data_IF_806893743150
#
_entry.id   IF_806893743150
#
_cell.length_a   1.000
_cell.length_b   1.000
_cell.length_c   1.000
_cell.angle_alpha   90.00
_cell.angle_beta   90.00
_cell.angle_gamma   90.00
#
_symmetry.space_group_name_H-M   'P 1'
#
loop_
_entity.id
_entity.type
_entity.pdbx_description
1 polymer ?
#
# COMPACT_ATOMS: atom_id res chain seq x y z
N UNK A 1 -9.60 -17.60 -27.95
CA UNK A 1 -10.44 -16.35 -27.90
C UNK A 1 -9.55 -15.77 -26.59
N UNK A 2 -9.28 -14.17 -27.24
CA UNK A 2 -8.05 -13.15 -26.17
C UNK A 2 -9.48 -13.20 -24.98
N UNK A 3 -9.27 -13.68 -23.74
CA UNK A 3 -10.27 -13.45 -22.86
C UNK A 3 -9.99 -11.96 -22.54
N UNK A 4 -11.04 -10.81 -22.44
CA UNK A 4 -10.62 -9.58 -22.43
C UNK A 4 -10.18 -9.07 -20.61
N UNK A 5 -9.87 -8.75 -20.36
CA UNK A 5 -9.37 -7.98 -18.96
C UNK A 5 -10.58 -7.81 -18.75
N UNK A 6 -10.86 -8.43 -17.49
CA UNK A 6 -12.13 -7.82 -16.72
C UNK A 6 -11.56 -6.86 -15.61
N UNK A 7 -10.58 -6.85 -15.31
CA UNK A 7 -9.57 -5.71 -14.46
C UNK A 7 -8.43 -5.16 -14.54
N UNK A 8 -8.24 -3.31 -14.09
CA UNK A 8 -7.13 -2.98 -14.77
C UNK A 8 -6.75 -2.74 -13.68
N UNK A 9 -5.55 -3.09 -12.98
CA UNK A 9 -4.32 -2.81 -12.02
C UNK A 9 -3.68 -1.58 -12.22
N UNK A 10 -3.47 -0.33 -11.58
CA UNK A 10 -2.47 0.93 -11.42
C UNK A 10 -0.93 0.60 -10.75
N UNK A 11 -0.03 0.97 -10.68
CA UNK A 11 0.91 0.39 -9.25
C UNK A 11 1.32 -0.99 -9.94
N UNK A 12 0.93 -2.06 -10.61
CA UNK A 12 0.77 -3.39 -11.06
C UNK A 12 2.35 -3.76 -10.12
N UNK A 13 3.43 -3.01 -10.95
CA UNK A 13 5.10 -3.33 -10.87
C UNK A 13 5.12 -2.70 -9.12
N UNK A 14 4.52 -2.22 -8.44
CA UNK A 14 4.75 -1.57 -7.10
C UNK A 14 4.23 -2.90 -5.68
N UNK A 15 4.32 -2.46 -4.76
CA UNK A 15 3.84 -3.29 -3.60
C UNK A 15 2.57 -3.41 -3.61
N UNK A 16 1.52 -2.58 -3.01
CA UNK A 16 0.10 -2.85 -3.41
C UNK A 16 -0.73 -3.38 -4.56
N UNK A 17 -0.41 -2.19 -6.14
CA UNK A 17 -0.99 -2.79 -7.01
C UNK A 17 -0.46 -4.27 -7.62
N UNK A 18 1.04 -4.46 -7.32
CA UNK A 18 1.13 -5.78 -7.47
C UNK A 18 0.57 -7.14 -6.84
N UNK A 19 0.26 -6.86 -5.70
CA UNK A 19 -0.22 -7.64 -4.65
C UNK A 19 -2.11 -7.92 -4.92
N UNK A 20 -2.34 -6.72 -5.53
CA UNK A 20 -3.44 -6.95 -5.51
C UNK A 20 -3.83 -7.53 -7.26
N UNK A 21 -3.15 -7.44 -7.99
CA UNK A 21 -3.05 -7.87 -9.76
C UNK A 21 -3.10 -9.60 -9.27
N UNK A 22 -2.29 -9.80 -8.36
CA UNK A 22 -1.85 -11.74 -7.89
C UNK A 22 -3.07 -11.85 -7.32
N UNK A 23 -3.38 -11.11 -6.46
CA UNK A 23 -4.66 -11.94 -6.00
C UNK A 23 -5.77 -11.94 -6.61
N UNK A 24 -6.07 -11.02 -7.36
CA UNK A 24 -6.93 -11.18 -8.43
C UNK A 24 -7.37 -12.00 -9.40
N UNK A 25 -6.31 -12.44 -9.51
CA UNK A 25 -5.36 -13.67 -10.31
C UNK A 25 -5.68 -14.97 -9.94
N UNK A 26 -4.93 -15.01 -8.44
CA UNK A 26 -4.95 -16.78 -7.86
C UNK A 26 -6.26 -16.62 -7.70
N UNK A 27 -7.53 -15.35 -7.56
CA UNK A 27 -8.78 -16.06 -7.66
C UNK A 27 -9.66 -16.23 -8.94
N UNK A 28 -9.04 -16.35 -9.97
CA UNK A 28 -9.29 -16.77 -10.99
C UNK A 28 -9.82 -15.73 -12.35
N UNK A 29 -9.66 -14.31 -11.89
CA UNK A 29 -9.59 -13.25 -12.93
C UNK A 29 -9.03 -13.28 -13.85
N UNK A 30 -9.16 -12.34 -14.83
CA UNK A 30 -8.24 -11.62 -15.78
C UNK A 30 -8.08 -10.50 -15.75
N UNK A 31 -6.71 -10.20 -15.70
CA UNK A 31 -5.61 -9.25 -15.13
C UNK A 31 -5.49 -8.49 -16.29
N UNK A 32 -5.27 -7.10 -15.64
CA UNK A 32 -4.40 -6.50 -16.84
C UNK A 32 -3.84 -5.15 -16.04
N UNK A 33 -2.47 -5.36 -16.06
CA UNK A 33 -1.42 -4.16 -15.53
C UNK A 33 -1.18 -3.44 -16.10
N UNK A 34 -1.28 -2.09 -15.67
CA UNK A 34 -1.06 -1.13 -16.72
C UNK A 34 0.79 -0.79 -16.28
N UNK A 35 1.33 -0.78 -17.06
CA UNK A 35 3.28 -0.35 -16.47
C UNK A 35 3.69 0.46 -18.16
N UNK A 36 4.54 0.91 -17.20
CA UNK A 36 5.48 2.03 -18.31
C UNK A 36 6.60 1.24 -19.15
N UNK A 37 6.85 0.38 -18.40
CA UNK A 37 8.03 -0.88 -18.94
C UNK A 37 7.53 -2.16 -19.11
N UNK A 38 7.13 -2.69 -20.36
CA UNK A 38 6.93 -4.08 -20.30
C UNK A 38 8.15 -4.97 -19.96
N UNK A 39 9.22 -4.73 -20.52
CA UNK A 39 10.79 -5.63 -20.42
C UNK A 39 11.17 -5.32 -18.68
N UNK A 40 10.63 -4.62 -17.89
CA UNK A 40 11.23 -4.74 -16.31
C UNK A 40 11.33 -6.05 -16.01
N UNK A 41 11.81 -6.53 -15.32
CA UNK A 41 11.50 -7.75 -14.47
C UNK A 41 10.82 -8.01 -13.45
N UNK A 42 9.94 -6.95 -13.36
CA UNK A 42 8.64 -6.44 -12.43
C UNK A 42 7.37 -7.23 -13.34
N UNK A 43 7.24 -6.67 -14.61
CA UNK A 43 6.36 -6.49 -15.59
C UNK A 43 6.49 -8.21 -16.16
N UNK A 44 7.69 -8.91 -16.32
CA UNK A 44 7.51 -9.72 -16.99
C UNK A 44 7.73 -10.70 -15.66
N UNK A 45 7.65 -10.92 -14.66
CA UNK A 45 6.44 -11.43 -13.39
C UNK A 45 5.20 -11.38 -13.12
N UNK A 46 4.68 -10.54 -13.67
CA UNK A 46 3.36 -10.34 -14.06
C UNK A 46 2.75 -10.78 -14.93
N UNK A 47 3.18 -10.99 -16.42
CA UNK A 47 3.29 -11.96 -17.37
C UNK A 47 3.46 -13.21 -16.77
N UNK A 48 4.49 -13.57 -16.67
CA UNK A 48 4.44 -15.19 -16.10
C UNK A 48 3.64 -16.02 -15.26
N UNK A 49 2.62 -15.11 -14.95
CA UNK A 49 1.61 -15.87 -13.72
C UNK A 49 0.25 -15.50 -14.43
N UNK A 50 0.27 -15.13 -16.02
CA UNK A 50 -0.95 -14.68 -16.73
C UNK A 50 -2.04 -13.43 -16.83
N UNK A 51 -0.91 -12.50 -16.40
CA UNK A 51 -1.37 -11.02 -16.41
C UNK A 51 -0.96 -10.87 -17.25
N UNK A 52 -2.22 -9.63 -18.16
CA UNK A 52 -1.67 -9.29 -19.26
C UNK A 52 -1.44 -7.76 -18.97
N UNK A 53 -0.54 -6.98 -19.85
CA UNK A 53 0.24 -5.63 -19.92
C UNK A 53 -0.55 -4.50 -20.27
N UNK A 54 -1.09 -3.54 -20.41
CA UNK A 54 -1.44 -2.80 -20.57
C UNK A 54 -0.10 -1.33 -20.40
N UNK A 55 0.66 -1.06 -21.80
CA UNK A 55 1.85 -0.63 -21.64
C UNK A 55 1.43 1.05 -21.84
N UNK A 56 2.00 2.11 -21.21
CA UNK A 56 1.44 3.51 -21.29
C UNK A 56 1.97 4.72 -19.73
N UNK A 57 1.53 5.61 -19.90
CA UNK A 57 2.07 6.08 -19.11
C UNK A 57 0.82 7.50 -18.20
N UNK A 58 1.38 7.29 -17.09
CA UNK A 58 0.25 8.18 -16.19
C UNK A 58 0.02 9.40 -16.65
N UNK A 59 1.14 9.97 -17.38
CA UNK A 59 1.05 11.64 -17.66
C UNK A 59 0.57 11.61 -19.27
N UNK A 60 0.16 10.55 -20.00
CA UNK A 60 -0.43 10.38 -21.17
C UNK A 60 -1.93 9.69 -20.75
N UNK A 61 -3.21 10.68 -21.30
CA UNK A 61 -4.45 10.18 -20.94
C UNK A 61 -4.70 9.82 -21.86
N UNK A 62 -4.53 9.36 -23.18
CA UNK A 62 -4.83 8.82 -23.92
C UNK A 62 -4.27 7.08 -23.98
N UNK A 63 -3.29 7.23 -23.69
CA UNK A 63 -3.06 5.59 -23.20
C UNK A 63 -3.78 5.09 -22.05
N UNK A 64 -4.06 5.69 -20.95
CA UNK A 64 -5.29 5.66 -20.07
C UNK A 64 -6.54 5.14 -20.05
N UNK A 65 -7.00 6.24 -21.29
CA UNK A 65 -7.96 5.00 -21.73
C UNK A 65 -8.25 4.46 -22.58
N UNK A 66 -7.14 4.35 -23.64
CA UNK A 66 -6.61 2.60 -24.03
C UNK A 66 -6.72 1.70 -23.11
N UNK A 67 -6.19 1.94 -22.29
CA UNK A 67 -6.02 0.78 -21.09
C UNK A 67 -7.47 0.54 -20.48
N UNK A 68 -8.23 1.11 -19.98
CA UNK A 68 -9.66 0.94 -19.61
C UNK A 68 -10.89 0.67 -20.53
N UNK A 69 -10.10 0.10 -21.38
CA UNK A 69 -11.38 -0.15 -22.79
C UNK A 69 -11.91 -2.16 -22.95
N UNK A 70 -12.72 -2.11 -22.29
CA UNK A 70 -13.68 -3.52 -21.62
C UNK A 70 -13.58 -3.78 -20.39
N UNK A 71 -12.58 -3.02 -19.68
CA UNK A 71 -12.80 -3.15 -18.06
C UNK A 71 -13.70 -2.88 -17.64
N UNK A 72 -14.12 -3.65 -16.57
CA UNK A 72 -15.26 -3.72 -15.39
C UNK A 72 -14.92 -3.29 -14.25
N UNK A 73 -13.41 -3.44 -13.80
CA UNK A 73 -13.21 -2.73 -12.36
C UNK A 73 -12.03 -2.07 -12.49
N UNK A 74 -11.74 -1.19 -11.71
CA UNK A 74 -10.60 -0.77 -11.92
C UNK A 74 -9.27 -0.61 -9.99
N UNK A 75 -8.34 -0.78 -9.86
CA UNK A 75 -7.86 -0.43 -9.02
C UNK A 75 -6.81 0.38 -8.68
N UNK A 76 -6.67 1.60 -8.65
CA UNK A 76 -6.10 2.85 -8.74
C UNK A 76 -5.38 3.43 -7.41
N UNK A 77 -3.91 2.75 -7.89
CA UNK A 77 -2.75 3.54 -6.65
C UNK A 77 -1.82 4.52 -7.37
N UNK A 78 -1.21 5.56 -6.89
CA UNK A 78 -0.45 6.35 -7.45
C UNK A 78 0.96 5.86 -6.98
N UNK A 79 2.22 5.93 -7.49
CA UNK A 79 3.71 6.25 -6.50
C UNK A 79 3.32 7.63 -5.60
N UNK A 80 3.41 7.63 -4.67
CA UNK A 80 3.75 8.69 -3.56
C UNK A 80 4.87 9.52 -3.71
N UNK A 81 4.54 10.86 -3.97
CA UNK A 81 5.41 11.56 -3.70
C UNK A 81 6.62 12.09 -3.05
N UNK A 82 6.60 11.23 -1.66
CA UNK A 82 8.30 10.90 -1.07
C UNK A 82 9.36 10.46 -1.95
N UNK A 83 8.85 9.73 -2.97
CA UNK A 83 10.15 9.18 -3.95
C UNK A 83 10.84 10.25 -4.41
N UNK A 84 10.30 11.44 -5.01
CA UNK A 84 10.89 12.45 -5.52
C UNK A 84 10.62 12.25 -7.09
N UNK A 85 9.70 10.91 -7.22
CA UNK A 85 9.25 10.61 -8.72
C UNK A 85 8.27 11.50 -9.69
N UNK A 86 7.83 12.15 -8.32
CA UNK A 86 6.39 12.94 -9.01
C UNK A 86 6.54 14.16 -7.64
N UNK A 87 5.83 14.82 -8.39
CA UNK A 87 5.30 15.87 -7.26
C UNK A 87 3.65 15.43 -6.63
N UNK A 88 3.14 16.50 -5.66
CA UNK A 88 1.62 16.42 -5.13
C UNK A 88 0.91 16.27 -6.00
N UNK A 89 0.78 17.61 -6.98
CA UNK A 89 -0.15 18.14 -8.39
C UNK A 89 -0.01 16.92 -8.95
N UNK A 90 1.27 16.24 -9.56
CA UNK A 90 1.07 15.24 -10.68
C UNK A 90 0.62 14.17 -9.90
N UNK A 91 0.83 13.54 -8.59
CA UNK A 91 -0.15 12.85 -7.96
C UNK A 91 -1.86 12.54 -8.18
N UNK A 92 -1.79 14.22 -7.68
CA UNK A 92 -3.64 14.32 -7.85
C UNK A 92 -4.24 14.47 -9.07
N UNK A 93 -2.96 15.09 -10.38
CA UNK A 93 -3.42 14.95 -11.63
C UNK A 93 -3.71 13.23 -12.31
N UNK A 94 -2.71 12.44 -11.92
CA UNK A 94 -3.20 11.54 -12.06
C UNK A 94 -3.86 10.38 -11.70
N UNK A 95 -4.29 10.71 -10.18
CA UNK A 95 -5.73 10.52 -9.51
C UNK A 95 -6.88 10.40 -10.45
N UNK A 96 -7.08 11.74 -10.85
CA UNK A 96 -7.96 11.81 -11.86
C UNK A 96 -8.12 11.85 -12.77
N UNK A 97 -7.41 11.82 -13.25
CA UNK A 97 -7.01 11.24 -14.81
C UNK A 97 -7.44 9.79 -14.61
N UNK A 98 -7.35 9.09 -13.68
CA UNK A 98 -7.61 7.72 -14.13
C UNK A 98 -9.28 7.53 -13.69
N UNK A 99 -9.65 8.79 -12.60
CA UNK A 99 -10.97 8.44 -12.26
C UNK A 99 -12.02 8.97 -13.49
N UNK A 100 -11.77 9.86 -13.91
CA UNK A 100 -12.08 10.63 -15.16
C UNK A 100 -12.14 9.35 -16.42
N UNK A 101 -11.26 8.85 -16.76
CA UNK A 101 -10.88 7.47 -17.98
C UNK A 101 -11.97 5.87 -17.12
N UNK A 102 -12.08 6.43 -15.75
CA UNK A 102 -12.70 5.03 -15.34
C UNK A 102 -14.29 5.00 -15.98
N UNK A 103 -14.67 6.74 -15.24
CA UNK A 103 -16.07 7.41 -15.91
C UNK A 103 -16.12 7.36 -16.92
N UNK A 104 -15.64 7.58 -17.99
CA UNK A 104 -15.92 7.65 -19.42
C UNK A 104 -15.71 6.23 -20.09
N UNK A 105 -14.96 5.46 -19.46
CA UNK A 105 -15.50 3.55 -19.76
C UNK A 105 -16.22 3.09 -19.64
N UNK A 106 -17.25 3.93 -18.63
CA UNK A 106 -18.26 3.32 -17.92
C UNK A 106 -17.47 2.18 -17.39
N UNK A 107 -16.27 2.05 -16.50
CA UNK A 107 -16.21 1.24 -15.09
C UNK A 107 -17.03 1.23 -14.01
N UNK A 108 -17.66 -0.10 -13.85
CA UNK A 108 -18.35 -0.48 -13.07
C UNK A 108 -18.25 -0.25 -11.53
N UNK A 109 -16.76 -0.28 -11.30
CA UNK A 109 -16.44 -0.26 -10.00
C UNK A 109 -14.92 0.52 -9.94
N UNK A 110 -14.70 1.57 -9.34
CA UNK A 110 -13.33 2.50 -9.08
C UNK A 110 -12.42 1.85 -7.59
N UNK A 111 -12.05 1.05 -6.95
CA UNK A 111 -11.60 0.86 -5.74
C UNK A 111 -10.05 1.77 -5.59
N UNK A 112 -10.13 3.05 -5.12
CA UNK A 112 -9.16 3.90 -4.80
C UNK A 112 -7.98 3.65 -3.87
N UNK A 113 -6.79 3.25 -3.58
CA UNK A 113 -6.08 2.79 -2.40
C UNK A 113 -5.16 4.30 -1.85
N UNK A 114 -6.35 4.87 -1.18
CA UNK A 114 -5.81 6.39 -0.52
C UNK A 114 -4.39 6.18 0.70
N UNK A 115 -4.69 6.24 2.13
CA UNK A 115 -3.69 6.19 3.01
C UNK A 115 -4.51 6.39 4.58
N UNK A 116 -4.33 5.81 5.63
CA UNK A 116 -4.68 6.52 6.80
C UNK A 116 -5.15 7.38 7.55
N UNK A 117 -4.13 8.18 6.95
CA UNK A 117 -3.81 9.50 7.08
C UNK A 117 -4.93 10.42 6.92
N UNK A 118 -5.53 10.33 5.32
CA UNK A 118 -6.22 10.84 4.24
C UNK A 118 -7.69 11.63 5.12
N UNK A 119 -8.10 12.32 4.88
CA UNK A 119 -9.46 12.84 5.35
C UNK A 119 -9.20 13.50 6.72
N UNK A 120 -8.13 13.76 7.45
CA UNK A 120 -8.04 14.07 8.92
C UNK A 120 -7.48 15.64 9.46
N UNK A 121 -7.58 16.15 8.31
CA UNK A 121 -7.16 17.68 8.37
C UNK A 121 -5.84 17.72 6.98
N UNK A 122 -5.13 18.63 6.94
CA UNK A 122 -3.81 18.86 6.44
C UNK A 122 -2.82 18.24 7.44
N UNK A 123 -1.72 17.10 6.88
CA UNK A 123 -0.67 16.84 7.93
C UNK A 123 0.11 17.46 7.88
N UNK A 124 0.71 18.26 6.67
CA UNK A 124 1.88 19.12 6.45
C UNK A 124 2.47 18.00 5.48
N UNK A 125 2.48 16.83 5.34
CA UNK A 125 2.93 16.16 4.37
C UNK A 125 2.10 15.63 3.09
N UNK A 126 2.87 16.53 2.05
CA UNK A 126 1.80 16.87 0.72
C UNK A 126 1.08 15.13 0.13
N UNK A 127 1.87 14.33 0.45
CA UNK A 127 1.70 13.07 -0.09
C UNK A 127 0.76 12.17 0.12
N UNK A 128 -0.10 12.56 1.78
CA UNK A 128 -0.82 12.38 2.88
C UNK A 128 -1.87 13.30 1.98
N UNK A 129 -1.99 14.62 1.65
CA UNK A 129 -2.54 15.94 1.68
C UNK A 129 -3.68 15.69 0.09
N UNK A 130 -2.78 15.20 -0.73
CA UNK A 130 -3.28 14.73 -2.30
C UNK A 130 -3.86 13.61 -2.44
N UNK A 131 -3.70 12.91 -1.44
CA UNK A 131 -4.73 11.66 -1.79
C UNK A 131 -5.91 11.77 -1.03
N UNK A 132 -6.11 12.80 0.55
CA UNK A 132 -7.39 13.64 0.67
C UNK A 132 -7.88 14.17 -0.22
N UNK A 133 -7.11 14.86 -1.31
CA UNK A 133 -7.65 15.34 -2.48
C UNK A 133 -8.52 14.51 -3.59
N UNK A 134 -7.52 13.84 -3.96
CA UNK A 134 -8.18 12.40 -4.75
C UNK A 134 -9.22 11.59 -4.22
N UNK A 135 -9.50 11.82 -2.92
CA UNK A 135 -10.69 11.03 -2.18
C UNK A 135 -12.02 12.29 -2.52
N UNK A 136 -11.55 13.30 -2.54
CA UNK A 136 -13.02 14.26 -2.21
C UNK A 136 -12.94 14.11 -4.55
N UNK A 137 -12.30 14.34 -5.14
CA UNK A 137 -12.58 13.91 -6.43
C UNK A 137 -13.08 12.96 -6.76
N UNK A 138 -13.03 11.80 -6.44
CA UNK A 138 -13.60 9.96 -6.69
C UNK A 138 -14.88 10.50 -6.01
N UNK A 139 -14.48 10.89 -5.02
CA UNK A 139 -16.66 10.64 -4.09
C UNK A 139 -17.64 11.95 -5.10
N UNK A 140 -17.11 12.76 -5.57
CA UNK A 140 -17.82 13.94 -6.52
C UNK A 140 -18.28 13.18 -7.34
N UNK A 141 -17.85 12.33 -8.40
CA UNK A 141 -17.80 11.84 -9.71
C UNK A 141 -18.97 10.65 -9.28
N UNK A 142 -20.06 10.53 -10.48
CA UNK A 142 -21.48 9.52 -10.58
C UNK A 142 -20.89 7.88 -10.93
N UNK A 143 -19.10 7.60 -10.24
CA UNK A 143 -18.74 6.35 -10.32
C UNK A 143 -19.14 5.76 -9.28
N UNK A 144 -19.49 4.45 -9.13
CA UNK A 144 -19.46 3.68 -8.13
C UNK A 144 -18.02 3.49 -7.72
N UNK A 145 -17.98 3.70 -6.44
CA UNK A 145 -15.81 3.61 -5.76
C UNK A 145 -16.42 3.42 -4.58
N UNK A 146 -14.99 2.63 -4.07
CA UNK A 146 -14.77 2.29 -2.56
C UNK A 146 -13.37 3.05 -2.44
N UNK A 147 -13.28 3.33 -1.25
CA UNK A 147 -11.83 4.49 -1.04
C UNK A 147 -11.34 2.99 -0.17
N UNK A 148 -9.83 2.48 -0.11
CA UNK A 148 -9.17 1.63 1.57
C UNK A 148 -8.57 2.64 1.91
N UNK A 149 -7.83 2.55 2.98
CA UNK A 149 -7.31 3.35 3.69
C UNK A 149 -6.46 2.51 4.08
N UNK A 150 -5.08 1.80 3.62
CA UNK A 150 -3.91 0.82 4.41
C UNK A 150 -3.64 1.16 5.84
N UNK A 151 -3.56 0.65 6.99
CA UNK A 151 -1.83 1.04 7.90
C UNK A 151 -1.00 1.13 7.03
N UNK A 152 0.14 0.91 8.26
CA UNK A 152 1.20 0.48 7.19
C UNK A 152 1.83 -0.58 7.18
N UNK A 153 2.51 -0.82 6.31
CA UNK A 153 3.02 -2.20 5.73
C UNK A 153 3.84 -2.74 6.29
N UNK A 154 3.96 -3.98 6.78
CA UNK A 154 5.30 -5.24 7.68
C UNK A 154 6.17 -4.61 6.60
N UNK A 155 5.96 -5.07 5.42
CA UNK A 155 7.29 -4.62 4.72
C UNK A 155 7.92 -3.90 4.83
N UNK A 156 7.65 -2.34 5.26
CA UNK A 156 8.45 -1.13 5.50
C UNK A 156 9.01 -1.13 6.78
N UNK A 157 8.86 -2.45 7.78
CA UNK A 157 9.93 -2.73 8.54
C UNK A 157 11.36 -3.29 8.09
N UNK A 158 11.08 -3.64 7.24
CA UNK A 158 12.31 -4.38 6.70
C UNK A 158 13.41 -3.77 5.37
N UNK A 159 13.13 -2.74 5.71
CA UNK A 159 13.88 -1.24 4.43
C UNK A 159 14.92 -1.03 5.52
N UNK A 160 16.17 -0.69 4.32
CA UNK A 160 17.46 -0.57 4.97
C UNK A 160 17.43 0.61 5.83
N UNK A 161 18.19 0.29 6.93
CA UNK A 161 18.60 1.38 7.88
C UNK A 161 17.83 1.23 9.00
N UNK A 162 16.68 0.37 9.06
CA UNK A 162 15.90 -0.19 10.75
C UNK A 162 16.57 -0.58 11.58
N UNK A 163 18.27 -1.00 11.35
CA UNK A 163 19.47 -1.30 12.27
C UNK A 163 19.28 -2.93 13.00
N UNK A 164 17.87 -3.87 12.13
CA UNK A 164 17.88 -5.56 12.35
C UNK A 164 19.85 -6.60 12.04
N UNK A 165 20.23 -5.40 11.44
CA UNK A 165 21.88 -6.57 11.11
C UNK A 165 22.67 -5.66 12.41
N UNK A 166 22.20 -5.09 13.11
CA UNK A 166 22.89 -4.64 14.60
C UNK A 166 22.59 -5.13 16.09
N UNK A 167 21.37 -6.17 16.09
CA UNK A 167 20.53 -6.42 17.08
C UNK A 167 19.87 -5.32 18.00
N UNK A 168 19.41 -4.32 16.82
CA UNK A 168 18.30 -3.17 17.51
C UNK A 168 17.46 -3.39 16.12
N UNK A 169 16.18 -2.78 16.47
CA UNK A 169 15.27 -2.49 15.59
C UNK A 169 14.87 -0.86 16.22
N UNK A 170 14.70 0.07 14.87
CA UNK A 170 14.43 1.32 15.36
C UNK A 170 13.26 1.77 14.46
N UNK A 171 12.36 2.42 14.98
CA UNK A 171 10.62 3.08 14.17
C UNK A 171 9.94 3.78 14.77
N UNK A 172 9.20 4.40 14.39
CA UNK A 172 8.07 5.76 14.95
C UNK A 172 7.98 5.82 16.13
N UNK A 173 6.84 4.40 16.61
CA UNK A 173 6.85 4.72 18.19
C UNK A 173 7.30 4.88 19.00
N UNK A 174 5.80 5.06 19.92
CA UNK A 174 6.88 5.30 21.34
C UNK A 174 7.22 3.52 21.64
N UNK A 175 7.51 3.29 22.91
CA UNK A 175 7.49 1.42 23.32
C UNK A 175 6.24 1.29 23.20
N UNK A 176 5.18 1.80 24.58
CA UNK A 176 4.02 1.24 24.55
C UNK A 176 2.76 1.58 23.70
N UNK A 177 3.35 2.50 22.76
CA UNK A 177 2.17 3.17 21.50
C UNK A 177 1.60 1.94 20.83
N UNK A 178 0.43 1.69 20.46
CA UNK A 178 -0.29 1.09 19.51
C UNK A 178 0.65 1.16 18.10
N UNK A 179 0.39 0.85 16.95
CA UNK A 179 0.13 1.17 15.60
C UNK A 179 0.04 0.09 15.10
N UNK A 180 -1.13 0.29 13.98
CA UNK A 180 -1.48 -0.88 13.50
C UNK A 180 -1.00 -1.23 12.03
N UNK A 181 -0.43 -2.57 11.78
CA UNK A 181 -0.03 -2.85 10.51
C UNK A 181 -1.17 -3.95 9.34
N UNK A 182 -0.12 -3.91 8.21
CA UNK A 182 -0.97 -5.21 7.47
C UNK A 182 0.20 -5.64 6.50
N UNK A 183 -0.15 -6.89 6.45
CA UNK A 183 0.87 -7.46 5.24
C UNK A 183 0.35 -7.10 3.91
N UNK A 184 1.42 -6.92 3.07
CA UNK A 184 0.61 -6.60 2.00
C UNK A 184 0.20 -7.77 0.94
N UNK A 185 0.06 -8.75 1.70
CA UNK A 185 -0.86 -10.18 0.71
C UNK A 185 -2.23 -9.91 1.18
N UNK A 186 -2.55 -9.74 2.81
CA UNK A 186 -3.90 -9.38 3.05
C UNK A 186 -4.68 -8.38 2.14
N UNK A 187 -3.47 -6.83 2.53
CA UNK A 187 -4.32 -5.95 1.52
C UNK A 187 -4.51 -6.19 0.38
N UNK A 188 -3.69 -7.32 -0.77
CA UNK A 188 -3.74 -7.54 -2.00
C UNK A 188 -5.27 -8.10 -2.14
N UNK A 189 -5.35 -9.45 -0.72
CA UNK A 189 -6.74 -9.96 -1.13
C UNK A 189 -8.06 -9.29 -0.78
N UNK A 190 -8.18 -8.02 0.01
CA UNK A 190 -8.98 -7.72 0.55
C UNK A 190 -8.85 -6.71 -0.67
N UNK A 191 -8.69 -5.88 -1.38
CA UNK A 191 -9.04 -5.16 -2.38
C UNK A 191 -9.35 -6.02 -3.68
N UNK A 192 -8.85 -7.11 -3.61
CA UNK A 192 -9.48 -8.01 -4.75
C UNK A 192 -10.56 -8.23 -4.50
N UNK A 193 -10.96 -8.49 -3.44
CA UNK A 193 -12.51 -8.81 -3.15
C UNK A 193 -13.40 -7.69 -2.96
N UNK A 194 -12.88 -6.10 -2.86
CA UNK A 194 -13.86 -5.68 -2.81
C UNK A 194 -14.12 -4.99 -4.28
N UNK A 195 -13.24 -5.10 -4.97
CA UNK A 195 -13.33 -5.02 -6.83
C UNK A 195 -14.45 -6.05 -7.30
N UNK A 196 -13.72 -7.10 -6.54
CA UNK A 196 -15.00 -8.52 -7.45
C UNK A 196 -16.87 -8.35 -6.70
N UNK A 197 -16.85 -7.31 -5.70
CA UNK A 197 -18.20 -6.90 -4.96
C UNK A 197 -18.66 -6.00 -4.48
N UNK A 198 -18.86 -4.72 -5.67
CA UNK A 198 -18.95 -3.42 -5.59
C UNK A 198 -20.39 -3.11 -5.34
N UNK A 199 -21.12 -3.91 -5.28
CA UNK A 199 -22.72 -4.30 -4.13
C UNK A 199 -22.65 -4.14 -2.84
N UNK A 200 -21.54 -4.40 -2.35
CA UNK A 200 -21.54 -4.40 -0.56
C UNK A 200 -20.93 -3.33 0.04
N UNK A 201 -19.93 -2.74 -0.81
CA UNK A 201 -18.64 -2.05 -0.45
C UNK A 201 -18.68 -0.78 -2.10
N UNK A 202 -19.19 -0.49 -2.66
CA UNK A 202 -20.19 0.96 -3.00
C UNK A 202 -20.51 2.19 -1.87
N UNK A 203 -19.68 2.90 -3.11
CA UNK A 203 -19.76 4.24 -0.95
C UNK A 203 -18.95 4.07 -0.31
N UNK A 204 -18.14 3.09 0.02
CA UNK A 204 -17.70 2.72 1.74
C UNK A 204 -16.37 3.41 1.52
N UNK A 205 -15.80 4.14 2.55
CA UNK A 205 -14.51 4.25 2.93
C UNK A 205 -13.84 2.93 4.13
N UNK A 206 -13.13 2.78 3.46
CA UNK A 206 -12.35 1.32 4.42
C UNK A 206 -10.84 1.65 5.35
N UNK A 207 -10.90 1.72 6.68
CA UNK A 207 -9.78 1.34 6.75
C UNK A 207 -8.95 0.17 7.00
N UNK A 208 -7.79 -0.06 6.87
CA UNK A 208 -7.39 -1.70 6.39
C UNK A 208 -6.36 -1.50 7.49
N UNK A 209 -6.79 -2.27 8.30
CA UNK A 209 -4.97 -3.25 9.30
C UNK A 209 -5.21 -4.62 9.49
N UNK A 210 -4.24 -5.63 9.95
CA UNK A 210 -4.20 -7.30 10.04
C UNK A 210 -4.06 -6.75 11.67
N UNK A 211 -3.65 -6.17 12.12
CA UNK A 211 -3.11 -6.25 13.72
C UNK A 211 -2.57 -4.95 14.10
N UNK A 212 -2.73 -4.70 15.77
CA UNK A 212 -2.12 -3.29 16.40
C UNK A 212 -0.80 -3.74 16.65
N UNK A 213 0.09 -3.44 17.23
CA UNK A 213 1.73 -3.74 17.72
C UNK A 213 2.26 -2.55 18.62
N UNK A 214 3.09 -3.12 19.64
CA UNK A 214 3.43 -2.23 20.00
C UNK A 214 5.34 -2.26 19.73
N UNK A 215 6.02 -1.54 20.20
CA UNK A 215 7.63 -1.36 20.41
C UNK A 215 8.14 -2.76 21.32
N UNK A 216 7.42 -3.25 21.94
CA UNK A 216 7.93 -4.40 23.09
C UNK A 216 6.88 -5.72 22.09
N UNK A 217 5.89 -5.64 21.44
CA UNK A 217 5.89 -6.48 20.76
C UNK A 217 6.45 -6.89 19.05
N UNK A 218 7.28 -5.88 18.64
CA UNK A 218 8.13 -6.17 17.94
C UNK A 218 9.15 -6.05 17.90
N UNK A 219 9.64 -5.87 19.36
CA UNK A 219 11.40 -6.44 20.35
C UNK A 219 11.25 -8.00 20.29
N UNK A 220 9.89 -8.48 20.41
CA UNK A 220 9.68 -9.84 20.97
C UNK A 220 9.33 -10.82 20.05
N UNK A 221 8.85 -10.14 19.05
CA UNK A 221 8.21 -10.90 17.62
C UNK A 221 9.50 -10.98 17.11
N UNK A 222 10.70 -10.15 16.62
CA UNK A 222 11.68 -10.42 15.79
C UNK A 222 12.83 -11.15 16.60
N UNK A 223 12.86 -10.78 17.98
CA UNK A 223 13.65 -11.69 18.93
C UNK A 223 13.55 -13.25 18.82
N UNK A 224 12.62 -13.62 18.96
CA UNK A 224 11.98 -14.74 18.49
C UNK A 224 12.30 -15.63 17.20
N UNK A 225 12.24 -14.74 16.20
CA UNK A 225 12.43 -14.71 14.85
C UNK A 225 13.73 -15.25 14.29
N UNK A 226 14.45 -14.18 15.12
CA UNK A 226 16.39 -14.23 14.46
C UNK A 226 16.94 -15.19 15.60
N UNK A 227 16.25 -15.57 16.75
CA UNK A 227 17.10 -16.21 17.77
C UNK A 227 18.27 -15.79 18.50
N UNK A 228 18.11 -14.47 18.36
CA UNK A 228 19.16 -13.59 19.45
C UNK A 228 18.42 -12.34 19.68
N UNK A 229 18.23 -11.81 20.95
CA UNK A 229 18.09 -10.24 21.19
C UNK A 229 17.67 -9.58 19.87
N UNK A 230 16.57 -8.90 19.94
CA UNK A 230 16.95 -7.83 18.72
C UNK A 230 16.10 -6.30 19.70
N UNK A 231 16.56 -5.12 20.03
CA UNK A 231 15.98 -4.59 21.02
C UNK A 231 15.26 -3.48 20.17
N UNK A 232 14.36 -2.92 20.48
CA UNK A 232 13.55 -1.98 19.81
C UNK A 232 13.31 -0.52 20.44
N UNK A 233 13.75 0.48 19.65
CA UNK A 233 14.41 1.54 19.94
C UNK A 233 13.70 2.42 19.21
N UNK A 234 13.00 3.46 19.72
CA UNK A 234 12.55 4.59 18.63
C UNK A 234 13.77 5.57 17.69
N UNK A 235 13.26 5.82 16.58
CA UNK A 235 14.24 6.65 15.84
C UNK A 235 14.91 8.22 17.10
N UNK A 236 15.81 8.21 16.62
CA UNK A 236 16.86 9.36 17.81
C UNK A 236 16.88 10.30 17.45
N UNK A 237 16.25 11.35 18.28
CA UNK A 237 15.51 12.67 18.50
C UNK A 237 17.34 13.74 17.55
N UNK A 238 18.22 12.91 17.61
CA UNK A 238 19.68 13.62 16.43
C UNK A 238 19.31 13.64 15.05
N UNK A 239 18.40 12.12 15.10
CA UNK A 239 18.19 11.93 13.48
C UNK A 239 16.55 12.49 13.19
N UNK A 240 16.11 12.45 13.93
CA UNK A 240 14.64 13.74 13.34
C UNK A 240 14.89 14.55 13.22
N UNK A 241 15.73 15.65 13.94
CA UNK A 241 16.80 16.99 13.95
C UNK A 241 17.10 17.39 12.82
N UNK A 242 17.91 15.99 12.02
CA UNK A 242 18.04 16.50 10.72
C UNK A 242 17.08 15.46 9.22
N UNK A 243 16.12 14.80 10.31
CA UNK A 243 15.40 15.03 9.00
C UNK A 243 13.84 15.46 9.11
N UNK A 244 13.61 16.36 7.99
CA UNK A 244 12.37 16.82 8.49
C UNK A 244 11.53 15.59 8.17
N UNK A 245 11.61 15.13 6.86
CA UNK A 245 10.31 14.20 6.63
C UNK A 245 10.11 13.25 7.80
N UNK A 246 11.24 12.57 8.56
CA UNK A 246 11.30 11.29 9.56
C UNK A 246 10.42 12.31 10.97
N UNK A 247 10.97 13.35 11.43
CA UNK A 247 10.61 14.35 12.12
C UNK A 247 8.88 14.15 12.09
N UNK A 248 8.82 14.64 10.87
CA UNK A 248 7.25 15.09 10.89
C UNK A 248 6.10 13.84 10.55
N UNK A 249 7.00 12.61 10.34
CA UNK A 249 6.18 11.30 10.54
C UNK A 249 5.40 10.70 11.66
N UNK A 250 7.11 10.86 12.19
CA UNK A 250 6.93 10.91 13.73
C UNK A 250 5.91 11.49 14.52
N UNK A 251 5.72 12.82 14.49
CA UNK A 251 4.69 13.86 15.17
C UNK A 251 3.35 13.73 14.64
N UNK A 252 3.22 13.13 13.88
CA UNK A 252 1.60 12.22 12.82
C UNK A 252 1.71 10.55 13.73
N UNK A 253 2.77 10.08 14.10
CA UNK A 253 2.74 8.84 14.44
C UNK A 253 2.03 9.18 16.41
N UNK A 254 2.24 9.93 17.06
CA UNK A 254 2.32 10.45 18.40
C UNK A 254 1.03 11.04 18.37
N UNK A 255 0.71 11.91 17.63
CA UNK A 255 -1.00 12.15 17.55
C UNK A 255 -1.81 11.01 17.10
N UNK A 256 -1.30 10.26 16.33
CA UNK A 256 -2.28 8.90 15.98
C UNK A 256 -3.29 9.13 14.92
N UNK A 257 -2.38 10.19 14.32
CA UNK A 257 -3.25 10.42 12.50
C UNK A 257 -2.55 8.92 11.96
N UNK A 258 -1.38 8.55 11.51
CA UNK A 258 -0.73 7.79 10.87
C UNK A 258 -1.02 6.18 12.23
N UNK A 259 -1.08 6.30 13.25
CA UNK A 259 -1.29 5.29 13.82
C UNK A 259 -2.24 4.07 13.80
N UNK A 260 -2.63 4.62 12.94
CA UNK A 260 -4.23 3.74 11.91
C UNK A 260 -5.09 3.41 13.30
N UNK A 261 -6.43 2.90 12.93
CA UNK A 261 -8.27 3.40 13.46
C UNK A 261 -8.95 2.01 12.89
N UNK A 262 -8.00 1.02 11.97
CA UNK A 262 -8.99 0.09 11.67
C UNK A 262 -9.84 -0.91 12.43
N UNK A 263 -11.45 -0.88 12.39
CA UNK A 263 -11.62 -2.24 13.31
C UNK A 263 -11.40 -3.17 12.39
N UNK A 264 -10.35 -3.98 13.23
CA UNK A 264 -9.87 -5.62 12.92
C UNK A 264 -10.58 -6.64 13.00
N UNK A 265 -11.57 -6.81 13.84
CA UNK A 265 -12.71 -7.74 14.23
C UNK A 265 -13.42 -7.45 13.26
N UNK A 266 -13.84 -6.86 12.86
CA UNK A 266 -15.14 -6.11 12.04
C UNK A 266 -14.44 -6.93 10.40
N UNK A 267 -13.14 -6.17 10.18
CA UNK A 267 -12.41 -6.82 8.90
C UNK A 267 -12.35 -8.46 8.98
N UNK A 268 -11.99 -9.08 10.02
CA UNK A 268 -11.42 -10.57 10.00
C UNK A 268 -12.87 -10.92 9.83
N UNK A 269 -13.89 -10.38 10.30
CA UNK A 269 -15.31 -11.04 9.65
C UNK A 269 -15.59 -10.93 8.44
N UNK A 270 -15.20 -10.02 8.07
CA UNK A 270 -15.85 -9.51 6.43
C UNK A 270 -14.91 -10.49 5.47
N UNK A 271 -13.74 -9.87 5.63
CA UNK A 271 -12.87 -10.54 4.50
C UNK A 271 -11.82 -12.01 5.46
N UNK A 272 -12.15 -12.71 6.47
CA UNK A 272 -11.25 -14.05 7.10
C UNK A 272 -10.03 -13.41 8.11
N UNK A 273 -9.36 -14.69 8.27
CA UNK A 273 -8.11 -13.83 9.60
C UNK A 273 -7.16 -13.15 8.52
N UNK A 274 -6.40 -12.25 9.83
CA UNK A 274 -5.49 -11.71 9.04
C UNK A 274 -4.43 -11.70 9.39
N UNK A 275 -3.26 -11.88 8.71
CA UNK A 275 -1.93 -12.53 8.94
C UNK A 275 -1.41 -11.79 9.96
N UNK A 276 -0.84 -12.25 10.97
CA UNK A 276 -0.19 -11.72 12.25
C UNK A 276 1.00 -11.81 11.84
N UNK A 277 2.22 -10.88 12.81
CA UNK A 277 3.47 -10.49 12.49
C UNK A 277 4.06 -11.74 12.62
N UNK A 278 3.64 -12.34 13.63
CA UNK A 278 4.91 -13.94 14.55
C UNK A 278 4.75 -14.92 12.94
N UNK A 279 3.29 -15.03 11.82
CA UNK A 279 2.84 -15.98 11.23
C UNK A 279 3.80 -15.23 9.93
N UNK A 280 4.08 -14.07 9.66
CA UNK A 280 4.53 -13.69 8.37
C UNK A 280 6.27 -13.61 8.49
N UNK A 281 6.73 -13.43 9.47
CA UNK A 281 8.25 -13.77 9.81
C UNK A 281 8.26 -14.89 9.65
N UNK A 282 7.92 -15.66 9.60
CA UNK A 282 7.74 -17.29 9.92
C UNK A 282 7.44 -17.97 8.26
N UNK A 283 6.61 -16.80 7.36
CA UNK A 283 5.90 -17.52 5.96
C UNK A 283 6.68 -15.99 5.26
N UNK A 284 5.61 -15.61 4.60
CA UNK A 284 5.97 -15.17 3.48
C UNK A 284 7.16 -13.56 3.63
N UNK A 285 7.07 -13.20 5.02
CA UNK A 285 7.88 -12.27 5.19
C UNK A 285 9.32 -12.26 5.72
N UNK A 286 9.66 -14.02 5.81
CA UNK A 286 10.80 -15.14 6.17
C UNK A 286 11.89 -14.02 4.90
N UNK A 287 11.99 -13.98 3.85
CA UNK A 287 13.26 -13.88 3.16
C UNK A 287 13.11 -12.47 3.22
N UNK A 288 12.72 -11.47 3.63
CA UNK A 288 12.96 -10.09 3.90
C UNK A 288 13.44 -9.62 4.94
N UNK A 289 12.86 -10.57 6.16
CA UNK A 289 13.45 -10.52 7.34
C UNK A 289 14.93 -11.11 6.85
N UNK A 290 15.43 -12.16 6.62
CA UNK A 290 16.73 -13.06 6.46
C UNK A 290 17.48 -12.10 5.75
N UNK A 291 17.16 -11.26 4.85
CA UNK A 291 17.84 -10.24 4.06
C UNK A 291 18.21 -8.64 4.78
N UNK A 292 17.06 -8.54 5.48
CA UNK A 292 17.11 -6.85 6.38
C UNK A 292 18.64 -7.44 7.62
N UNK A 293 18.57 -9.00 8.22
CA UNK A 293 19.31 -9.07 9.22
C UNK A 293 20.93 -9.08 9.21
N UNK A 294 20.68 -9.66 7.44
CA UNK A 294 22.04 -9.73 6.86
C UNK A 294 22.44 -8.41 5.30
N UNK A 295 21.82 -7.35 5.49
CA UNK A 295 22.42 -6.49 5.33
C UNK A 295 23.59 -5.36 5.66
N UNK A 296 24.32 -4.77 4.78
CA UNK A 296 24.79 -4.25 4.85
C UNK A 296 24.34 -3.05 5.68
N UNK A 297 25.40 -2.37 6.68
CA UNK A 297 25.12 -0.91 7.31
C UNK A 297 24.97 -0.06 5.98
N UNK A 298 23.25 0.23 6.27
CA UNK A 298 23.15 1.97 5.59
C UNK A 298 21.82 2.35 5.75
N UNK A 299 21.99 3.63 5.18
CA UNK A 299 20.96 4.95 5.63
C UNK A 299 19.59 4.31 5.64
N UNK A 300 18.73 5.11 6.91
CA UNK A 300 17.21 4.73 6.43
C UNK A 300 16.98 5.31 5.12
N UNK A 301 15.99 4.16 4.50
CA UNK A 301 15.56 4.30 3.17
C UNK A 301 13.88 4.74 3.25
N UNK A 302 13.49 4.72 4.58
CA UNK A 302 12.22 5.71 4.92
C UNK A 302 12.46 7.40 4.09
N UNK A 303 11.58 7.62 3.21
CA UNK A 303 12.14 8.69 2.32
C UNK A 303 10.57 8.67 2.22
#
# INVERSE_FOLDING_TARGET
MNKTAEFLVFGATGQQGGAVARALRADGREVRAFVRDPYSKKAQALMAVGITLAVGNLFDRASIDRAMEGIRGVFSVQASSPQGEISDEQEIKQGKDIADSALAAGVSHLVYSSSGAAGKGPTGMGHFDSKSEIENYVRALPISSTITRPASFMEMMMLPGMGLNTGNFFFFMQRDQQMQMIALEDLGRINAHILCNPQHFAGKVLEISGQALTGEDLEQAFSNAAGFPIHYQRFPDALLEQNSFLRRLTELVDNGIVAGVADIPALEKAFGEMMKLKQWLTGPGKPLFSAALNAPQADIALR
#
